data_IF_161323446402
#
_entry.id   IF_161323446402
#
_cell.length_a   1.000
_cell.length_b   1.000
_cell.length_c   1.000
_cell.angle_alpha   90.00
_cell.angle_beta   90.00
_cell.angle_gamma   90.00
#
_symmetry.space_group_name_H-M   'P 1'
#
loop_
_entity.id
_entity.type
_entity.pdbx_description
1 polymer ?
#
# COMPACT_ATOMS: atom_id res chain seq x y z
N UNK A 1 -16.49 2.02 -11.49
CA UNK A 1 -15.65 0.94 -11.13
C UNK A 1 -15.29 1.23 -9.77
N UNK A 2 -15.54 -0.37 -9.07
CA UNK A 2 -15.12 0.22 -7.28
C UNK A 2 -13.61 -0.48 -6.84
N UNK A 3 -12.48 0.38 -6.43
CA UNK A 3 -11.48 -0.53 -5.90
C UNK A 3 -11.66 -1.32 -5.57
N UNK A 4 -10.57 -2.65 -5.51
CA UNK A 4 -10.28 -3.90 -4.68
C UNK A 4 -9.85 -3.49 -3.36
N UNK A 5 -8.98 -2.33 -3.41
CA UNK A 5 -8.79 -2.01 -1.79
C UNK A 5 -8.28 -0.15 -1.48
N UNK A 6 -8.85 0.14 -0.67
CA UNK A 6 -8.32 1.32 0.36
C UNK A 6 -7.04 1.53 0.89
N UNK A 7 -5.92 2.07 0.92
CA UNK A 7 -5.40 2.30 2.02
C UNK A 7 -5.81 3.10 3.36
N UNK A 8 -5.22 2.66 4.18
CA UNK A 8 -6.29 3.20 5.32
C UNK A 8 -5.13 3.57 6.93
N UNK A 9 -4.84 4.58 7.22
CA UNK A 9 -4.34 4.92 8.62
C UNK A 9 -4.70 5.55 9.33
N UNK A 10 -5.08 4.86 10.59
CA UNK A 10 -5.98 4.95 12.12
C UNK A 10 -5.35 6.14 12.49
N UNK A 11 -4.84 7.22 12.03
CA UNK A 11 -4.86 8.29 12.94
C UNK A 11 -5.54 9.62 12.85
N UNK A 12 -5.69 10.26 13.91
CA UNK A 12 -6.44 11.81 13.66
C UNK A 12 -5.32 12.81 13.26
N UNK A 13 -5.78 13.88 12.44
CA UNK A 13 -5.00 14.89 12.29
C UNK A 13 -3.50 15.64 13.10
N UNK A 14 -3.89 15.49 14.69
CA UNK A 14 -2.38 15.22 15.31
C UNK A 14 -1.69 14.32 15.41
N UNK A 15 -1.50 13.35 14.99
CA UNK A 15 -1.13 11.81 14.62
C UNK A 15 -1.17 11.26 15.93
N UNK A 16 -2.29 11.63 16.51
CA UNK A 16 -3.17 10.64 17.83
C UNK A 16 -3.65 9.17 16.88
N UNK A 17 -3.55 8.57 17.91
CA UNK A 17 -4.20 7.66 16.94
C UNK A 17 -5.83 7.19 17.31
N UNK A 18 -6.55 7.12 16.38
CA UNK A 18 -8.05 6.77 16.75
C UNK A 18 -8.41 5.78 17.45
N UNK A 19 -9.43 5.81 18.29
CA UNK A 19 -9.99 5.06 18.74
C UNK A 19 -10.60 4.21 18.50
N UNK A 20 -11.28 3.03 18.77
CA UNK A 20 -11.67 1.92 18.35
C UNK A 20 -13.21 2.22 17.22
N UNK A 21 -13.95 3.21 18.27
CA UNK A 21 -14.77 2.98 17.79
C UNK A 21 -14.66 4.31 16.57
N UNK A 22 -13.92 4.81 16.29
CA UNK A 22 -13.54 5.70 15.07
C UNK A 22 -13.17 4.94 13.93
N UNK A 23 -12.32 4.00 14.26
CA UNK A 23 -11.59 3.00 13.30
C UNK A 23 -12.82 1.86 12.74
N UNK A 24 -13.87 1.49 14.04
CA UNK A 24 -14.80 0.98 13.31
C UNK A 24 -15.93 1.79 12.19
N UNK A 25 -16.42 2.76 12.63
CA UNK A 25 -16.82 4.01 11.72
C UNK A 25 -16.27 4.17 10.59
N UNK A 26 -14.47 4.27 10.49
CA UNK A 26 -14.35 4.30 8.79
C UNK A 26 -14.60 3.21 8.44
N UNK A 27 -13.96 2.19 8.67
CA UNK A 27 -14.09 1.05 8.08
C UNK A 27 -15.65 0.66 7.56
N UNK A 28 -16.54 0.88 8.48
CA UNK A 28 -17.79 1.12 8.17
C UNK A 28 -18.40 1.88 6.47
N UNK A 29 -17.78 2.69 6.70
CA UNK A 29 -17.89 4.06 5.56
C UNK A 29 -16.95 3.45 4.36
N UNK A 30 -15.59 2.65 4.27
CA UNK A 30 -15.05 1.93 3.32
C UNK A 30 -15.59 0.35 3.00
N UNK A 31 -16.34 -0.05 3.69
CA UNK A 31 -17.20 -1.14 3.31
C UNK A 31 -18.52 -0.84 2.44
N UNK A 32 -19.50 0.57 2.87
CA UNK A 32 -20.62 0.57 2.22
C UNK A 32 -20.46 1.36 0.67
N UNK A 33 -19.08 1.64 0.60
CA UNK A 33 -18.37 1.77 -1.13
C UNK A 33 -18.67 0.78 -2.01
N UNK A 34 -18.10 -0.44 -0.85
CA UNK A 34 -18.17 -1.61 -1.70
C UNK A 34 -17.30 -2.23 -2.30
N UNK A 35 -15.81 -1.30 -1.18
CA UNK A 35 -14.33 -1.90 -1.56
C UNK A 35 -14.48 -3.56 0.12
N UNK A 36 -13.76 -4.33 -0.57
CA UNK A 36 -13.56 -5.65 -0.20
C UNK A 36 -12.30 -5.43 1.17
N UNK A 37 -11.09 -4.66 0.52
CA UNK A 37 -9.64 -5.06 1.12
C UNK A 37 -9.32 -3.68 1.47
N UNK A 38 -9.09 -3.67 2.61
CA UNK A 38 -7.77 -2.01 3.35
C UNK A 38 -6.71 -3.02 3.60
N UNK A 39 -5.93 -1.91 3.40
CA UNK A 39 -4.22 -1.91 3.26
C UNK A 39 -3.71 -0.98 4.24
N UNK A 40 -2.76 -1.39 5.10
CA UNK A 40 -2.59 -1.30 6.59
C UNK A 40 -0.79 -0.96 6.66
N UNK A 41 -0.26 -0.01 6.24
CA UNK A 41 1.29 -0.23 6.40
C UNK A 41 2.26 -0.85 7.38
N UNK A 42 1.86 -0.80 8.69
CA UNK A 42 2.67 -0.94 10.12
C UNK A 42 1.63 -1.56 10.60
N UNK A 43 2.39 -1.53 12.26
CA UNK A 43 1.39 -2.65 13.59
C UNK A 43 1.17 -1.41 14.26
N UNK A 44 1.77 -0.09 14.28
CA UNK A 44 1.33 1.08 15.45
C UNK A 44 -0.29 0.90 15.32
N UNK A 45 -0.46 2.33 16.25
CA UNK A 45 -2.09 2.47 16.58
C UNK A 45 -2.84 1.30 16.62
N UNK A 46 -2.07 0.45 17.86
CA UNK A 46 -3.08 -0.91 17.90
C UNK A 46 -4.03 -1.12 17.17
N UNK A 47 -3.60 -1.42 15.85
CA UNK A 47 -4.28 -2.15 14.76
C UNK A 47 -4.72 -3.03 14.32
N UNK A 48 -4.15 -4.40 15.65
CA UNK A 48 -4.46 -5.43 15.88
C UNK A 48 -5.68 -5.87 16.97
N UNK A 49 -5.92 -4.67 17.51
CA UNK A 49 -6.98 -4.62 18.47
C UNK A 49 -7.97 -3.48 17.86
N UNK A 50 -7.97 -2.63 17.07
CA UNK A 50 -8.90 -1.87 16.75
C UNK A 50 -9.56 -2.08 15.39
N UNK A 51 -8.22 -1.89 14.32
CA UNK A 51 -8.42 -2.16 12.90
C UNK A 51 -8.66 -3.95 12.65
N UNK A 52 -8.60 -4.97 13.08
CA UNK A 52 -8.30 -6.31 12.88
C UNK A 52 -9.86 -6.60 12.98
N UNK A 53 -10.05 -6.53 14.13
CA UNK A 53 -11.48 -6.54 14.64
C UNK A 53 -12.84 -6.64 14.39
N UNK A 54 -12.44 -4.52 13.70
CA UNK A 54 -13.37 -4.33 13.01
C UNK A 54 -13.57 -4.85 11.28
N UNK A 55 -12.53 -4.80 10.78
CA UNK A 55 -12.45 -5.38 9.46
C UNK A 55 -13.07 -6.80 9.32
N UNK A 56 -12.72 -7.63 10.29
CA UNK A 56 -13.79 -8.45 10.32
C UNK A 56 -15.29 -9.10 10.82
N UNK A 57 -15.33 -7.69 11.34
CA UNK A 57 -17.03 -7.78 11.51
C UNK A 57 -17.88 -6.93 10.36
N UNK A 58 -16.92 -6.47 9.52
CA UNK A 58 -17.66 -6.13 8.38
C UNK A 58 -17.41 -6.50 7.04
N UNK A 59 -16.54 -7.97 6.86
CA UNK A 59 -16.40 -8.56 5.84
C UNK A 59 -14.94 -8.38 4.86
N UNK A 60 -14.20 -7.02 5.68
CA UNK A 60 -13.04 -6.92 4.85
C UNK A 60 -12.16 -7.67 5.30
N UNK A 61 -10.96 -7.90 4.29
CA UNK A 61 -9.76 -8.41 4.00
C UNK A 61 -8.79 -7.48 4.43
N UNK A 62 -7.86 -7.22 5.00
CA UNK A 62 -6.48 -6.96 5.34
C UNK A 62 -5.47 -7.34 4.37
N UNK A 63 -4.66 -6.16 3.61
CA UNK A 63 -3.50 -6.40 2.62
C UNK A 63 -2.96 -5.80 4.44
N UNK A 64 -1.87 -6.06 5.05
CA UNK A 64 -1.18 -5.95 6.55
C UNK A 64 0.47 -6.06 5.95
N UNK A 65 0.90 -4.27 6.25
CA UNK A 65 1.94 -4.01 6.12
C UNK A 65 3.22 -4.29 7.64
N UNK A 66 4.19 -4.92 7.24
CA UNK A 66 5.35 -4.79 8.34
C UNK A 66 6.36 -4.06 7.77
N UNK A 67 6.42 -2.63 8.32
CA UNK A 67 6.99 -1.52 8.02
C UNK A 67 8.58 -1.60 8.84
N UNK A 68 9.12 -1.44 7.52
CA UNK A 68 10.47 -1.35 7.77
C UNK A 68 10.82 0.41 7.78
N UNK A 69 12.02 1.20 8.89
CA UNK A 69 12.27 2.03 9.08
C UNK A 69 13.19 2.48 9.09
N UNK A 70 13.61 3.88 8.74
CA UNK A 70 15.43 4.07 8.73
C UNK A 70 16.35 3.23 10.33
N UNK A 71 15.79 2.97 11.15
CA UNK A 71 16.24 1.95 11.90
C UNK A 71 16.92 0.93 11.52
N UNK A 72 16.54 0.12 10.07
CA UNK A 72 17.12 -0.94 9.44
C UNK A 72 16.58 -1.59 9.43
N UNK A 73 16.99 -3.01 8.62
CA UNK A 73 16.09 -4.11 8.12
C UNK A 73 15.17 -4.82 9.49
N UNK A 74 15.97 -4.75 10.72
CA UNK A 74 15.47 -5.69 12.10
C UNK A 74 14.55 -4.50 12.49
N UNK A 75 14.29 -3.25 12.72
CA UNK A 75 12.73 -2.53 12.32
C UNK A 75 11.40 -3.18 12.65
N UNK A 76 11.66 -4.63 11.85
CA UNK A 76 10.69 -5.15 11.03
C UNK A 76 9.83 -6.19 11.99
N UNK A 77 10.84 -6.60 12.67
CA UNK A 77 10.76 -7.80 13.83
C UNK A 77 9.93 -8.03 15.12
N UNK A 78 10.03 -6.39 15.25
CA UNK A 78 8.49 -6.36 16.32
C UNK A 78 7.20 -6.40 15.70
N UNK A 79 7.12 -5.58 14.28
CA UNK A 79 6.04 -6.11 13.87
C UNK A 79 5.33 -7.63 13.51
N UNK A 80 6.57 -7.72 12.95
CA UNK A 80 6.22 -9.39 12.14
C UNK A 80 6.21 -10.86 14.17
N UNK A 81 6.32 -10.13 15.13
CA UNK A 81 5.92 -10.72 15.88
C UNK A 81 4.99 -10.35 16.45
N UNK A 82 4.12 -9.24 16.79
CA UNK A 82 2.95 -8.19 17.44
C UNK A 82 1.57 -9.33 15.99
N UNK A 83 2.66 -9.12 14.73
CA UNK A 83 1.26 -9.71 14.06
C UNK A 83 1.18 -11.85 14.27
N UNK A 84 2.01 -12.41 14.47
CA UNK A 84 1.51 -13.86 14.83
C UNK A 84 0.76 -13.63 16.01
N UNK A 85 1.54 -13.24 17.21
CA UNK A 85 0.85 -13.15 18.47
C UNK A 85 -0.75 -13.02 18.34
N UNK A 86 -0.85 -11.59 17.92
CA UNK A 86 -2.91 -11.72 17.57
C UNK A 86 -3.27 -12.83 16.86
N UNK A 87 -2.69 -13.15 15.77
CA UNK A 87 -3.03 -14.26 14.93
C UNK A 87 -3.25 -15.48 15.33
N UNK A 88 -2.21 -15.58 16.06
CA UNK A 88 -2.44 -17.05 17.24
C UNK A 88 -2.99 -17.43 18.14
N UNK A 89 -3.92 -15.94 18.59
CA UNK A 89 -5.16 -15.93 19.40
C UNK A 89 -6.83 -15.82 18.84
N UNK A 90 -6.23 -14.40 17.96
CA UNK A 90 -8.09 -14.31 17.19
C UNK A 90 -7.95 -14.74 15.80
N UNK A 91 -7.10 -14.83 14.86
CA UNK A 91 -7.31 -15.83 13.87
C UNK A 91 -6.00 -16.96 13.44
N UNK A 92 -6.21 -18.40 13.73
CA UNK A 92 -4.98 -18.90 13.85
C UNK A 92 -5.15 -19.49 12.20
N UNK A 93 -5.89 -19.43 11.44
CA UNK A 93 -6.22 -19.06 10.07
C UNK A 93 -5.45 -18.50 9.16
N UNK A 94 -5.17 -16.92 9.57
CA UNK A 94 -4.93 -16.40 9.45
C UNK A 94 -5.99 -15.64 7.61
N UNK A 95 -7.12 -16.29 8.34
CA UNK A 95 -8.31 -16.37 7.19
C UNK A 95 -8.83 -14.94 7.10
N UNK A 96 -8.67 -13.66 7.80
CA UNK A 96 -8.97 -12.09 7.42
C UNK A 96 -7.60 -11.61 6.59
N UNK A 97 -6.33 -12.23 6.77
CA UNK A 97 -5.19 -10.98 5.93
C UNK A 97 -5.41 -12.15 4.54
N UNK A 98 -5.28 -11.09 3.62
CA UNK A 98 -5.20 -11.29 2.35
C UNK A 98 -3.88 -11.86 2.18
N UNK A 99 -2.71 -10.82 2.43
CA UNK A 99 -1.25 -10.96 1.96
C UNK A 99 -0.61 -9.91 2.99
N UNK A 100 0.52 -10.15 3.26
CA UNK A 100 1.71 -9.34 3.66
C UNK A 100 2.95 -8.24 2.66
N UNK A 101 2.87 -6.78 2.91
CA UNK A 101 3.84 -6.33 2.63
C UNK A 101 4.68 -6.15 3.43
N UNK A 102 6.25 -6.38 2.85
CA UNK A 102 7.49 -6.32 3.63
C UNK A 102 8.10 -5.17 3.23
N UNK A 103 7.90 -4.25 4.35
CA UNK A 103 8.35 -2.90 3.97
C UNK A 103 7.47 -2.27 3.38
N UNK A 104 7.40 -0.99 2.29
CA UNK A 104 7.15 -0.11 1.90
C UNK A 104 8.22 0.97 1.73
N UNK A 105 8.56 1.55 0.13
CA UNK A 105 9.92 1.87 0.23
C UNK A 105 10.52 1.86 0.29
N UNK A 106 11.41 0.98 1.31
CA UNK A 106 12.44 0.72 2.03
C UNK A 106 13.75 0.75 0.91
N UNK A 107 13.63 0.08 -0.02
CA UNK A 107 14.93 -0.16 -1.20
C UNK A 107 14.55 1.40 -1.13
N UNK A 108 13.82 2.22 -1.87
CA UNK A 108 13.85 3.45 -2.61
C UNK A 108 14.45 4.24 -1.74
N UNK A 109 13.56 4.27 0.23
CA UNK A 109 14.42 5.22 0.47
C UNK A 109 15.51 5.12 1.71
N UNK A 110 16.42 4.16 1.02
CA UNK A 110 17.73 3.83 1.42
C UNK A 110 17.97 3.07 2.17
N UNK A 111 16.90 2.80 2.90
CA UNK A 111 16.51 2.36 4.64
C UNK A 111 17.83 0.62 4.66
N UNK A 112 17.34 -0.06 3.23
CA UNK A 112 17.83 -1.21 3.01
C UNK A 112 17.93 -1.66 1.84
N UNK A 113 19.01 -2.61 1.56
CA UNK A 113 19.22 -3.12 0.53
C UNK A 113 18.31 -4.03 -0.23
N UNK A 114 17.96 -4.14 -1.25
CA UNK A 114 17.26 -5.31 -2.59
C UNK A 114 17.56 -6.67 -1.74
N UNK A 115 19.17 -6.89 -1.56
CA UNK A 115 19.60 -8.05 -0.81
C UNK A 115 19.34 -8.49 0.69
N UNK A 116 19.54 -7.43 1.44
CA UNK A 116 19.00 -7.43 2.92
C UNK A 116 17.42 -7.40 2.88
N UNK A 117 16.62 -7.15 1.83
CA UNK A 117 15.37 -7.10 2.27
C UNK A 117 14.82 -8.63 1.64
N UNK A 118 15.55 -9.46 0.18
CA UNK A 118 15.10 -10.43 -0.06
C UNK A 118 15.51 -11.34 0.75
N UNK A 119 16.65 -11.22 1.65
CA UNK A 119 17.38 -12.15 2.79
C UNK A 119 16.08 -12.61 3.80
N UNK A 120 16.09 -11.24 4.81
CA UNK A 120 15.06 -11.48 5.96
C UNK A 120 13.01 -11.70 5.70
N UNK A 121 13.22 -11.31 4.09
CA UNK A 121 11.77 -12.02 3.48
C UNK A 121 11.92 -13.59 3.41
N UNK A 122 12.92 -14.22 2.94
CA UNK A 122 13.36 -15.62 3.15
C UNK A 122 13.03 -15.95 4.90
N UNK A 123 13.53 -15.41 5.43
CA UNK A 123 13.48 -15.68 7.28
C UNK A 123 12.31 -15.55 7.86
N UNK A 124 11.19 -14.20 7.17
CA UNK A 124 10.30 -14.09 7.81
C UNK A 124 9.07 -15.16 7.53
N UNK A 125 9.52 -15.50 6.19
CA UNK A 125 8.47 -16.86 5.59
C UNK A 125 8.48 -18.20 6.06
N UNK A 126 9.93 -18.53 6.29
CA UNK A 126 10.54 -19.69 7.28
C UNK A 126 9.67 -19.54 8.50
N UNK A 127 9.48 -18.64 9.48
CA UNK A 127 8.92 -18.18 10.29
C UNK A 127 7.31 -18.21 10.31
N UNK A 128 6.73 -17.60 9.26
CA UNK A 128 4.95 -17.67 8.89
C UNK A 128 4.86 -18.89 8.33
N UNK A 129 5.28 -19.65 7.53
CA UNK A 129 5.27 -21.26 7.15
C UNK A 129 5.11 -22.23 8.52
N UNK A 130 6.18 -22.30 9.06
CA UNK A 130 6.09 -23.01 10.43
C UNK A 130 4.83 -22.77 11.26
N UNK A 131 3.88 -21.29 11.23
CA UNK A 131 3.09 -21.29 11.87
C UNK A 131 1.40 -21.28 10.81
N UNK A 132 2.02 -21.63 9.90
CA UNK A 132 0.75 -22.35 8.89
C UNK A 132 -0.11 -21.09 7.88
N UNK A 133 0.98 -19.50 8.11
CA UNK A 133 0.65 -18.50 7.10
C UNK A 133 1.48 -19.21 5.41
N UNK A 134 0.11 -19.34 4.59
CA UNK A 134 0.64 -19.24 3.25
C UNK A 134 -0.22 -18.47 2.44
N UNK A 135 -0.22 -17.53 2.61
CA UNK A 135 -1.28 -16.08 1.99
C UNK A 135 0.28 -15.38 1.45
N UNK A 136 0.00 -14.89 -0.08
CA UNK A 136 0.66 -13.74 -0.88
C UNK A 136 1.74 -12.90 0.17
N UNK A 137 3.11 -13.03 0.05
CA UNK A 137 3.96 -11.94 0.41
C UNK A 137 4.55 -11.46 -0.65
N UNK A 138 4.84 -10.03 -0.62
CA UNK A 138 4.98 -9.11 -1.31
C UNK A 138 6.27 -7.80 -0.69
N UNK A 139 6.90 -7.33 -1.61
CA UNK A 139 7.14 -5.91 -0.92
C UNK A 139 6.78 -4.74 -1.77
N UNK A 140 6.08 -3.69 -1.33
CA UNK A 140 5.34 -2.14 -2.33
C UNK A 140 6.92 -1.71 -2.46
N UNK A 141 7.17 -0.94 -3.16
CA UNK A 141 8.03 -0.54 -3.78
C UNK A 141 7.98 0.55 -5.13
N UNK A 142 8.26 2.13 -5.81
CA UNK A 142 7.99 2.32 -6.92
C UNK A 142 8.53 1.72 -8.04
N UNK A 143 7.98 2.02 -9.31
CA UNK A 143 8.51 1.11 -10.20
C UNK A 143 10.21 1.05 -11.21
N UNK A 144 10.27 2.40 -10.45
CA UNK A 144 12.06 2.99 -10.50
C UNK A 144 12.77 1.99 -9.43
N UNK A 145 12.49 1.19 -8.47
CA UNK A 145 12.85 0.49 -7.84
C UNK A 145 13.47 -1.21 -8.16
N UNK A 146 11.99 -1.48 -8.89
CA UNK A 146 12.03 -2.86 -9.75
C UNK A 146 12.91 -2.68 -10.65
N UNK A 147 13.54 -1.63 -11.61
CA UNK A 147 13.67 -1.43 -12.29
C UNK A 147 15.50 -1.76 -12.23
N UNK A 148 16.06 -0.73 -10.97
CA UNK A 148 16.88 -0.61 -10.76
C UNK A 148 17.70 -1.62 -10.06
N UNK A 149 16.50 -2.62 -9.40
CA UNK A 149 16.59 -3.90 -8.45
C UNK A 149 16.09 -5.07 -9.58
N UNK A 150 16.30 -5.19 -10.25
CA UNK A 150 15.20 -6.72 -11.14
C UNK A 150 15.41 -7.88 -10.07
N UNK A 151 16.76 -8.14 -9.39
CA UNK A 151 16.61 -9.10 -8.22
C UNK A 151 15.81 -9.44 -7.53
N UNK A 152 14.54 -7.80 -6.86
CA UNK A 152 13.32 -7.78 -6.11
C UNK A 152 12.42 -8.89 -6.71
N UNK A 153 12.10 -8.48 -8.29
CA UNK A 153 11.11 -9.41 -8.86
C UNK A 153 11.55 -10.61 -9.64
N UNK A 154 12.90 -11.31 -9.41
CA UNK A 154 13.28 -12.93 -9.91
C UNK A 154 12.72 -14.25 -9.46
N UNK A 155 12.72 -14.87 -10.67
CA UNK A 155 11.80 -16.10 -9.72
C UNK A 155 12.25 -16.86 -9.02
N UNK A 156 14.11 -16.54 -8.69
CA UNK A 156 14.71 -16.52 -7.16
C UNK A 156 13.93 -16.01 -6.44
N UNK A 157 13.57 -14.82 -5.99
CA UNK A 157 13.06 -13.71 -5.36
C UNK A 157 11.49 -14.03 -4.24
N UNK A 158 11.59 -14.24 -3.17
CA UNK A 158 10.73 -15.08 -1.91
C UNK A 158 9.23 -13.91 -2.25
N UNK A 159 9.44 -13.28 -3.25
CA UNK A 159 8.24 -12.44 -3.31
C UNK A 159 6.94 -13.44 -4.30
N UNK A 160 6.03 -13.54 -4.02
CA UNK A 160 4.48 -14.04 -4.59
C UNK A 160 4.23 -12.68 -6.24
N UNK A 161 4.55 -11.64 -5.49
CA UNK A 161 4.17 -10.55 -6.36
C UNK A 161 4.59 -9.79 -6.62
N UNK A 162 4.37 -8.66 -7.83
CA UNK A 162 5.30 -7.40 -7.38
C UNK A 162 4.04 -6.45 -6.90
N UNK A 163 4.52 -5.68 -6.03
CA UNK A 163 3.89 -4.81 -5.40
C UNK A 163 4.46 -3.63 -5.82
N UNK A 164 2.87 -2.50 -6.33
CA UNK A 164 3.68 -1.01 -7.33
C UNK A 164 2.92 -0.08 -6.47
N UNK A 165 3.72 0.61 -5.99
CA UNK A 165 3.38 2.22 -5.63
C UNK A 165 3.65 3.06 -6.38
N UNK A 166 2.39 3.34 -7.50
CA UNK A 166 2.62 4.32 -8.57
C UNK A 166 1.26 5.52 -9.05
N UNK A 167 2.28 7.02 -8.57
CA UNK A 167 1.73 7.94 -8.48
C UNK A 167 1.67 8.64 -9.38
N UNK A 168 0.30 8.91 -10.82
CA UNK A 168 0.86 9.97 -11.92
C UNK A 168 1.46 11.22 -11.65
N UNK A 169 0.92 11.18 -10.53
CA UNK A 169 1.24 13.21 -10.12
C UNK A 169 3.13 13.50 -10.10
N UNK A 170 3.83 12.27 -9.48
CA UNK A 170 4.91 12.37 -9.57
C UNK A 170 5.63 12.64 -11.02
N UNK A 171 5.22 12.48 -12.02
CA UNK A 171 5.50 12.61 -13.22
C UNK A 171 5.38 14.01 -13.98
N UNK A 172 6.09 14.58 -14.09
CA UNK A 172 6.13 16.23 -14.55
C UNK A 172 5.55 16.11 -16.17
N UNK A 173 5.97 15.28 -16.91
CA UNK A 173 5.88 15.15 -18.17
C UNK A 173 4.11 14.70 -18.43
N UNK A 174 3.49 14.45 -17.62
CA UNK A 174 2.04 13.81 -18.11
C UNK A 174 0.69 14.84 -17.08
N UNK A 175 -0.41 14.62 -17.71
CA UNK A 175 -1.42 15.27 -17.14
C UNK A 175 -2.19 14.36 -16.72
N UNK A 176 -2.75 15.10 -15.58
CA UNK A 176 -3.96 14.57 -14.90
C UNK A 176 -5.04 13.40 -15.84
N UNK A 177 -5.60 13.89 -17.07
CA UNK A 177 -6.10 12.62 -17.67
C UNK A 177 -5.18 11.89 -18.72
N UNK A 178 -4.21 11.99 -18.21
CA UNK A 178 -2.74 11.11 -19.05
C UNK A 178 -2.85 9.81 -18.23
N UNK A 179 -3.40 9.74 -16.89
CA UNK A 179 -2.95 9.06 -15.86
C UNK A 179 -3.04 7.22 -16.29
N UNK A 180 -3.99 6.94 -17.52
CA UNK A 180 -4.23 5.94 -17.26
C UNK A 180 -2.79 5.16 -18.69
N UNK A 181 -2.29 5.90 -19.45
CA UNK A 181 -1.01 5.93 -20.38
C UNK A 181 0.09 5.61 -19.08
N UNK A 182 0.03 6.56 -18.33
CA UNK A 182 1.09 7.05 -17.41
C UNK A 182 1.55 5.29 -16.88
N UNK A 183 0.22 4.76 -16.31
CA UNK A 183 0.41 3.51 -15.24
C UNK A 183 0.74 2.33 -16.35
N UNK A 184 0.76 2.66 -17.80
CA UNK A 184 0.67 1.60 -18.77
C UNK A 184 2.01 1.76 -19.09
N UNK A 185 2.64 2.78 -19.06
CA UNK A 185 4.17 2.87 -19.45
C UNK A 185 5.11 2.04 -18.41
N UNK A 186 4.49 2.59 -16.81
CA UNK A 186 4.71 1.65 -15.75
C UNK A 186 5.38 0.64 -15.48
N UNK A 187 3.75 0.11 -15.87
CA UNK A 187 3.55 -1.62 -16.08
C UNK A 187 4.55 -2.27 -16.73
N UNK A 188 4.96 -1.72 -18.13
CA UNK A 188 5.43 -2.17 -19.44
C UNK A 188 6.96 -2.29 -19.09
N UNK A 189 7.47 -1.42 -18.20
CA UNK A 189 8.81 -0.67 -17.91
C UNK A 189 9.61 -2.06 -16.93
N UNK A 190 8.60 -2.56 -15.42
CA UNK A 190 8.80 -3.09 -14.69
C UNK A 190 8.61 -4.46 -15.31
N UNK A 191 7.81 -5.13 -16.14
CA UNK A 191 7.66 -6.38 -16.85
C UNK A 191 8.92 -6.30 -17.72
N UNK A 192 9.27 -5.57 -18.44
CA UNK A 192 10.72 -5.57 -19.35
C UNK A 192 11.59 -5.55 -18.30
N UNK A 193 11.94 -5.23 -16.96
CA UNK A 193 13.15 -5.34 -15.76
C UNK A 193 12.88 -6.95 -15.44
N UNK A 194 11.71 -6.84 -14.78
CA UNK A 194 11.41 -8.30 -14.27
C UNK A 194 10.89 -9.59 -15.00
N UNK A 195 11.52 -9.81 -16.36
CA UNK A 195 11.44 -10.50 -17.29
C UNK A 195 10.06 -11.57 -17.05
N UNK A 196 9.04 -11.15 -17.01
CA UNK A 196 7.84 -11.27 -17.43
C UNK A 196 7.02 -11.89 -15.94
N UNK A 197 7.89 -12.26 -14.76
CA UNK A 197 8.17 -13.30 -13.62
C UNK A 197 7.01 -13.01 -12.67
N UNK A 198 6.30 -12.05 -12.10
CA UNK A 198 4.73 -12.24 -11.68
C UNK A 198 3.97 -11.42 -11.96
N UNK A 199 2.33 -11.64 -11.79
CA UNK A 199 1.30 -10.67 -11.58
C UNK A 199 1.48 -9.42 -10.92
N UNK A 200 1.30 -8.34 -11.14
CA UNK A 200 1.42 -6.66 -10.73
C UNK A 200 0.33 -6.81 -9.99
N UNK A 201 0.55 -6.02 -9.08
CA UNK A 201 -0.72 -5.63 -8.42
C UNK A 201 -0.11 -4.17 -7.73
N UNK A 202 -0.96 -2.98 -8.68
CA UNK A 202 -0.94 -1.49 -7.87
C UNK A 202 -1.29 -1.20 -6.53
N UNK A 203 -0.63 -1.37 -5.46
CA UNK A 203 -1.12 -1.26 -4.43
C UNK A 203 -0.90 0.06 -3.40
N UNK A 204 -0.63 0.68 -3.85
CA UNK A 204 -0.69 2.40 -4.00
C UNK A 204 -0.89 3.45 -5.31
N UNK A 205 -1.85 3.90 -5.19
CA UNK A 205 -1.98 4.94 -6.22
C UNK A 205 -2.84 5.76 -6.08
N UNK A 206 -2.37 7.56 -6.34
CA UNK A 206 -4.08 8.63 -6.13
C UNK A 206 -3.32 9.20 -6.57
N UNK A 207 -4.23 10.35 -6.67
CA UNK A 207 -3.75 11.82 -7.23
C UNK A 207 -4.13 12.99 -6.43
N UNK A 208 -3.52 14.59 -5.63
CA UNK A 208 -3.66 15.09 -4.78
C UNK A 208 -4.85 16.21 -5.84
N UNK A 209 -6.10 16.15 -4.88
CA UNK A 209 -6.95 17.59 -4.82
C UNK A 209 -6.50 18.74 -4.52
N UNK A 210 -4.97 18.70 -4.03
CA UNK A 210 -4.53 20.30 -3.70
C UNK A 210 -3.28 20.21 -3.75
N UNK A 211 -2.55 21.12 -3.46
CA UNK A 211 -1.12 21.38 -3.33
C UNK A 211 -0.34 22.04 -4.53
N UNK A 212 0.70 21.92 -5.06
CA UNK A 212 2.07 22.61 -6.11
C UNK A 212 1.17 21.90 -7.30
N UNK A 213 1.56 22.88 -8.33
CA UNK A 213 2.06 22.09 -9.56
C UNK A 213 3.66 21.96 -9.90
N UNK A 214 3.51 20.63 -10.95
CA UNK A 214 4.51 20.21 -11.31
C UNK A 214 4.56 19.61 -12.38
N UNK A 215 5.32 20.33 -13.25
CA UNK A 215 5.39 20.07 -14.49
C UNK A 215 3.44 20.62 -15.20
N UNK A 216 3.13 19.23 -15.99
CA UNK A 216 1.85 19.29 -16.43
C UNK A 216 0.62 19.01 -15.20
N UNK A 217 0.98 18.36 -14.16
CA UNK A 217 0.23 17.99 -12.81
C UNK A 217 -0.14 19.17 -12.25
N UNK A 218 -1.29 19.54 -11.79
CA UNK A 218 -2.20 20.05 -12.03
C UNK A 218 -3.06 19.71 -10.63
N UNK A 219 -2.54 19.73 -9.38
CA UNK A 219 -3.68 18.92 -7.85
C UNK A 219 -5.08 19.76 -8.63
N UNK A 220 -5.90 19.54 -8.06
CA UNK A 220 -7.71 19.97 -8.28
C UNK A 220 -8.54 19.08 -8.03
N UNK A 221 -9.44 19.09 -7.22
CA UNK A 221 -10.73 18.03 -7.54
C UNK A 221 -11.12 17.57 -8.69
N UNK A 222 -11.15 18.45 -9.63
CA UNK A 222 -11.67 18.22 -10.71
C UNK A 222 -10.40 17.12 -11.91
N UNK A 223 -9.44 17.48 -11.36
CA UNK A 223 -8.08 16.60 -11.85
C UNK A 223 -7.54 15.08 -10.64
N UNK A 224 -8.07 15.06 -9.52
CA UNK A 224 -7.80 14.29 -8.82
C UNK A 224 -8.88 13.13 -9.43
N UNK A 225 -10.57 13.38 -9.88
CA UNK A 225 -11.33 12.83 -10.34
C UNK A 225 -11.20 12.45 -12.11
N UNK A 226 -10.41 13.00 -12.79
CA UNK A 226 -9.61 12.57 -13.89
C UNK A 226 -8.68 11.32 -13.49
N UNK A 227 -7.90 11.91 -12.57
CA UNK A 227 -6.72 10.80 -12.86
C UNK A 227 -7.44 9.34 -11.77
N UNK A 228 -7.85 9.22 -10.98
CA UNK A 228 -8.77 8.16 -10.40
C UNK A 228 -9.48 7.86 -11.42
N UNK A 229 -10.53 8.12 -12.15
CA UNK A 229 -11.07 7.49 -13.01
C UNK A 229 -9.70 6.61 -14.16
N UNK A 230 -9.58 7.33 -14.73
CA UNK A 230 -8.31 6.57 -15.48
C UNK A 230 -7.35 5.70 -14.79
N UNK A 231 -6.98 5.50 -13.76
CA UNK A 231 -6.99 4.64 -13.05
C UNK A 231 -7.34 3.79 -12.69
N UNK A 232 -8.82 3.59 -12.39
CA UNK A 232 -9.83 2.75 -12.23
C UNK A 232 -10.20 1.86 -13.49
N UNK A 233 -10.31 2.94 -14.69
CA UNK A 233 -10.19 2.19 -16.14
C UNK A 233 -8.90 1.21 -16.29
N UNK A 234 -7.77 1.95 -16.49
CA UNK A 234 -6.43 0.77 -16.19
C UNK A 234 -6.78 -0.02 -16.15
N UNK A 235 -6.66 -0.29 -14.65
CA UNK A 235 -6.34 -1.57 -13.62
C UNK A 235 -7.91 -2.54 -13.82
N UNK A 236 -8.99 -2.83 -14.23
CA UNK A 236 -10.45 -2.64 -14.04
C UNK A 236 -10.64 -2.73 -12.51
N UNK A 237 -10.36 -1.85 -11.88
CA UNK A 237 -10.90 -2.30 -10.38
C UNK A 237 -9.76 -2.87 -9.59
N UNK A 238 -8.94 -3.23 -10.47
CA UNK A 238 -7.60 -4.14 -9.37
C UNK A 238 -6.55 -3.52 -9.11
N UNK A 239 -6.96 -2.52 -7.59
CA UNK A 239 -5.92 -1.98 -7.52
C UNK A 239 -6.60 -1.41 -6.02
N UNK A 240 -5.25 -1.16 -5.44
CA UNK A 240 -5.19 -0.28 -4.18
C UNK A 240 -5.21 1.19 -3.52
N UNK A 241 -6.27 2.06 -3.90
CA UNK A 241 -5.94 3.51 -3.10
C UNK A 241 -5.43 4.57 -2.81
N UNK A 242 -4.72 5.25 -3.02
CA UNK A 242 -4.25 6.00 -1.73
C UNK A 242 -5.09 6.95 -1.76
N UNK A 243 -5.66 7.43 -0.92
CA UNK A 243 -6.16 6.75 0.63
C UNK A 243 -7.64 7.85 0.91
N UNK A 244 -8.06 7.39 2.13
CA UNK A 244 -9.44 7.54 2.45
C UNK A 244 -9.66 8.86 2.77
N UNK A 245 -8.75 9.35 3.96
CA UNK A 245 -8.61 10.31 4.08
C UNK A 245 -7.50 11.44 3.82
N UNK A 246 -7.09 12.30 3.71
CA UNK A 246 -6.07 13.85 3.39
C UNK A 246 -5.56 13.19 4.93
N UNK A 247 -4.08 12.98 4.97
CA UNK A 247 -3.46 12.77 5.89
C UNK A 247 -2.40 13.91 6.78
N UNK A 248 -3.46 14.72 6.92
CA UNK A 248 -3.00 16.39 7.50
C UNK A 248 -2.03 15.85 8.50
N UNK A 249 -1.58 15.02 9.76
CA UNK A 249 -0.42 14.30 10.35
C UNK A 249 0.77 14.30 9.47
N UNK A 250 0.66 13.75 8.34
CA UNK A 250 2.00 14.08 7.87
C UNK A 250 2.89 14.95 7.36
N UNK A 251 3.96 15.44 7.26
CA UNK A 251 4.56 15.84 6.67
C UNK A 251 4.15 16.68 5.39
N UNK A 252 3.89 17.56 4.86
CA UNK A 252 3.58 17.91 3.28
C UNK A 252 4.07 17.45 1.99
N UNK A 253 5.69 17.39 2.42
CA UNK A 253 6.34 16.49 1.20
C UNK A 253 6.97 17.51 0.17
N UNK A 254 7.49 16.59 -1.15
CA UNK A 254 8.12 17.31 -2.07
C UNK A 254 6.07 17.88 -2.70
N UNK A 255 6.79 19.14 -3.51
CA UNK A 255 5.55 20.21 -4.00
C UNK A 255 3.99 20.04 -3.02
N UNK A 256 4.00 20.16 -1.34
CA UNK A 256 2.91 20.45 -1.02
C UNK A 256 2.02 19.55 -0.78
N UNK A 257 1.75 18.46 -1.49
CA UNK A 257 0.94 17.21 -1.88
C UNK A 257 0.38 16.13 -0.83
N UNK A 258 1.38 15.59 -0.46
CA UNK A 258 1.29 14.39 0.70
C UNK A 258 -0.18 14.54 1.37
N UNK A 259 -0.36 15.69 1.88
CA UNK A 259 -1.98 15.87 3.08
C UNK A 259 -3.03 16.00 2.11
N UNK A 260 -2.87 15.99 0.70
CA UNK A 260 -4.56 16.34 0.01
C UNK A 260 -4.36 14.87 -0.89
N UNK A 261 -4.42 13.83 -0.44
CA UNK A 261 -4.82 12.36 -0.75
C UNK A 261 -5.57 11.49 -0.83
N UNK A 262 -7.01 12.61 -0.13
CA UNK A 262 -8.43 12.10 0.47
C UNK A 262 -8.96 11.77 -0.72
N UNK A 263 -9.90 10.92 -0.83
CA UNK A 263 -10.64 9.93 -2.04
C UNK A 263 -11.75 9.74 -1.49
N UNK A 264 -12.53 9.41 0.28
CA UNK A 264 -13.78 8.99 0.33
C UNK A 264 -14.73 9.74 0.08
N UNK A 265 -14.68 11.16 0.02
CA UNK A 265 -15.90 11.73 -0.61
C UNK A 265 -15.91 11.52 -2.27
N UNK A 266 -15.14 10.94 -3.18
CA UNK A 266 -15.01 10.95 -3.90
C UNK A 266 -15.33 9.55 -5.03
N UNK A 267 -15.34 8.63 -4.04
CA UNK A 267 -15.28 7.24 -4.14
C UNK A 267 -17.02 6.74 -4.09
#
# INVERSE_FOLDING_TARGET
IVPTGLTYSPYNDDSSCKTADQVYADLQIIASKGISQIRIYGTDCNVFNTVAPAAKKLGLTIMQGLYITAAGIDSIDDGLSGFMSYAAVNDPSYSQFDSLTIGNEAVTNGWVTAEQLIEKTKQIRAKLAAVGFNKPIFTAEPPSAYIEHPELCSTTSPFDRIGLNVHPYFDQYSSADQSYEFLASQDAAVNAACSGSAPHLIVETGYPHAGDVYGLQVPSVQNQRISVKQILEYTAGNVVLFTMYDDFWKAPGPHNVETYFGLIDLL
#
